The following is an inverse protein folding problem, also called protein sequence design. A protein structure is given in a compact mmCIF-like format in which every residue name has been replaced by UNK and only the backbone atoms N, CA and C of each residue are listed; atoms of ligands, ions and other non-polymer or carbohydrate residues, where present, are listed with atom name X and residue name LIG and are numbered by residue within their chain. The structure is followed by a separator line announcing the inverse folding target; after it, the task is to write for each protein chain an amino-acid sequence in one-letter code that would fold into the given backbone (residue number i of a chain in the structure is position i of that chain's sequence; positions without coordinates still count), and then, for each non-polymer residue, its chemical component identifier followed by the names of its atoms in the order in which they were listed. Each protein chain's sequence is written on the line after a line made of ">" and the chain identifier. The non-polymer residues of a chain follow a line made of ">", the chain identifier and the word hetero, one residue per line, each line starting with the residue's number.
data_IF_163381411196
#
_entry.id   IF_163381411196
#
_cell.length_a   1.000
_cell.length_b   1.000
_cell.length_c   1.000
_cell.angle_alpha   90.00
_cell.angle_beta   90.00
_cell.angle_gamma   90.00
#
_symmetry.space_group_name_H-M   'P 1'
#
loop_
_entity.id
_entity.type
_entity.pdbx_description
1 polymer ?
#
# COMPACT_ATOMS: atom_id res chain seq x y z
N UNK A 1 -7.70 3.06 20.33
CA UNK A 1 -6.58 4.68 20.09
C UNK A 1 -6.26 4.35 21.47
N UNK A 2 -5.04 5.09 21.40
CA UNK A 2 -4.69 5.10 22.39
C UNK A 2 -4.76 6.91 23.11
N UNK A 3 -5.35 6.74 24.17
CA UNK A 3 -5.48 8.45 24.39
C UNK A 3 -4.01 8.96 25.28
N UNK A 4 -3.80 10.27 23.95
CA UNK A 4 -2.56 11.12 24.32
C UNK A 4 -2.07 10.98 25.90
N UNK A 5 -2.81 11.29 26.98
CA UNK A 5 -2.45 11.14 28.44
C UNK A 5 -1.74 9.74 28.65
N UNK A 6 -1.87 8.68 28.04
CA UNK A 6 -1.31 7.52 28.29
C UNK A 6 0.09 7.28 27.92
N UNK A 7 0.62 7.57 26.71
CA UNK A 7 1.48 7.20 25.85
C UNK A 7 2.21 8.33 25.63
N UNK A 8 3.83 8.84 26.14
CA UNK A 8 4.59 9.80 25.63
C UNK A 8 5.19 9.21 24.19
N UNK A 9 4.94 9.34 23.23
CA UNK A 9 5.68 9.68 21.84
C UNK A 9 6.17 10.47 21.11
N UNK A 10 6.73 10.61 20.09
CA UNK A 10 7.55 11.14 19.01
C UNK A 10 7.45 10.88 17.84
N UNK A 11 6.35 11.64 17.27
CA UNK A 11 5.77 11.56 15.74
C UNK A 11 6.88 12.31 14.71
N UNK A 12 7.65 11.05 14.00
CA UNK A 12 8.60 11.99 13.28
C UNK A 12 8.17 11.85 11.55
N UNK A 13 7.49 11.42 11.15
CA UNK A 13 6.36 11.02 10.41
C UNK A 13 5.05 10.32 10.46
N UNK A 14 4.29 10.86 9.39
CA UNK A 14 2.67 10.35 9.24
C UNK A 14 2.73 9.77 8.11
N UNK A 15 1.62 9.28 7.41
CA UNK A 15 1.11 9.04 6.29
C UNK A 15 0.63 10.38 5.65
N UNK A 16 0.10 11.09 6.43
CA UNK A 16 -0.29 12.85 5.92
C UNK A 16 -1.02 13.51 7.09
N UNK A 17 -1.33 14.64 6.77
CA UNK A 17 -1.71 15.56 7.88
C UNK A 17 -2.96 15.40 8.85
N UNK A 18 -3.95 14.63 8.53
CA UNK A 18 -5.04 13.93 9.25
C UNK A 18 -4.09 12.96 10.20
N UNK A 19 -3.68 12.06 10.10
CA UNK A 19 -3.22 11.50 11.12
C UNK A 19 -2.47 11.87 11.89
N UNK A 20 -1.22 12.83 11.36
CA UNK A 20 -0.85 14.29 12.33
C UNK A 20 -1.18 14.77 13.32
N UNK A 21 -2.63 15.67 12.91
CA UNK A 21 -3.61 15.89 13.76
C UNK A 21 -4.50 15.52 14.88
N UNK A 22 -4.57 14.06 14.73
CA UNK A 22 -4.84 12.96 15.36
C UNK A 22 -4.13 12.31 16.03
N UNK A 23 -3.04 12.79 16.52
CA UNK A 23 -1.73 12.35 16.95
C UNK A 23 -1.18 13.38 17.84
N UNK A 24 -1.96 14.74 17.30
CA UNK A 24 -1.20 15.72 18.51
C UNK A 24 -0.51 16.64 17.59
N UNK A 25 -0.29 17.70 17.12
CA UNK A 25 0.95 18.35 17.14
C UNK A 25 1.74 18.69 17.72
N UNK A 26 1.74 18.69 19.09
CA UNK A 26 2.52 18.68 20.50
C UNK A 26 4.03 17.70 20.52
N UNK A 27 3.21 16.53 19.93
CA UNK A 27 3.94 15.40 19.45
C UNK A 27 5.28 15.08 18.44
N UNK A 28 4.54 16.40 17.29
CA UNK A 28 5.48 16.12 16.64
C UNK A 28 6.83 16.97 16.79
N UNK A 29 8.19 16.39 15.84
CA UNK A 29 9.20 16.57 16.02
C UNK A 29 9.52 17.28 14.39
N UNK A 30 10.07 18.12 14.44
CA UNK A 30 10.55 18.78 13.05
C UNK A 30 9.55 19.02 11.93
N UNK A 31 10.14 19.76 10.47
CA UNK A 31 9.34 19.46 10.21
C UNK A 31 8.33 18.41 9.78
N UNK A 32 7.10 18.68 9.06
CA UNK A 32 6.16 17.46 8.84
C UNK A 32 6.84 16.30 7.73
N UNK A 33 7.06 15.31 8.02
CA UNK A 33 7.23 14.23 7.03
C UNK A 33 6.00 13.17 6.74
N UNK A 34 5.68 13.39 5.70
CA UNK A 34 4.34 12.40 5.32
C UNK A 34 4.89 11.75 4.16
N UNK A 35 4.06 10.17 3.79
CA UNK A 35 3.91 9.03 2.97
C UNK A 35 4.10 7.47 3.94
N UNK A 36 4.08 6.78 2.82
CA UNK A 36 3.80 5.53 3.36
C UNK A 36 5.37 5.13 3.17
N UNK A 37 5.90 4.34 4.17
CA UNK A 37 7.64 3.41 4.22
C UNK A 37 7.28 2.72 2.63
N UNK A 38 6.06 2.19 1.91
CA UNK A 38 6.50 1.64 0.84
C UNK A 38 6.71 2.62 -0.61
N UNK A 39 6.68 4.11 -0.20
CA UNK A 39 6.95 4.25 -1.33
C UNK A 39 8.76 4.73 -1.31
N UNK A 40 9.63 4.52 -0.18
CA UNK A 40 11.19 4.15 -0.32
C UNK A 40 10.84 3.07 -0.95
N UNK A 41 9.88 2.06 -1.17
CA UNK A 41 10.67 0.59 -1.76
C UNK A 41 10.98 0.33 -3.09
N UNK A 42 10.91 1.24 -4.09
CA UNK A 42 11.32 1.65 -5.39
C UNK A 42 12.95 1.87 -5.20
N UNK A 43 13.75 2.39 -4.26
CA UNK A 43 14.83 2.91 -4.39
C UNK A 43 15.64 1.22 -3.63
N UNK A 44 15.21 0.12 -3.18
CA UNK A 44 15.45 -0.68 -2.61
C UNK A 44 15.27 -1.97 -4.04
N UNK A 45 14.29 -2.16 -4.76
CA UNK A 45 13.60 -3.14 -5.09
C UNK A 45 13.15 -1.86 -6.33
N UNK A 46 13.42 -2.43 -7.76
CA UNK A 46 13.10 -1.96 -8.75
C UNK A 46 14.02 -2.77 -9.90
N UNK A 47 12.70 -4.15 -9.97
CA UNK A 47 13.41 -5.29 -11.39
C UNK A 47 12.82 -4.63 -12.76
N UNK A 48 14.14 -5.22 -13.28
CA UNK A 48 13.22 -4.75 -14.85
C UNK A 48 12.06 -5.85 -15.70
N UNK A 49 10.87 -5.86 -15.26
CA UNK A 49 10.04 -7.38 -15.64
C UNK A 49 9.22 -6.83 -16.76
N UNK A 50 9.47 -7.95 -17.77
CA UNK A 50 7.98 -7.47 -19.06
C UNK A 50 6.33 -7.65 -18.33
N UNK A 51 6.22 -6.29 -18.93
CA UNK A 51 4.85 -6.32 -18.45
C UNK A 51 4.03 -7.54 -19.12
N UNK A 52 3.05 -8.14 -18.48
CA UNK A 52 1.98 -9.11 -19.10
C UNK A 52 0.70 -8.94 -18.88
N UNK A 53 0.17 -8.04 -18.18
CA UNK A 53 -0.92 -7.55 -18.07
C UNK A 53 -1.34 -5.82 -18.55
N UNK A 54 -2.47 -5.84 -19.30
CA UNK A 54 -2.93 -4.84 -19.49
C UNK A 54 -3.20 -3.83 -18.50
N UNK A 55 -4.14 -4.83 -17.74
CA UNK A 55 -4.33 -4.09 -16.17
C UNK A 55 -4.59 -4.82 -14.92
N UNK A 56 -3.82 -5.11 -13.88
CA UNK A 56 -3.81 -5.59 -12.57
C UNK A 56 -5.31 -4.97 -11.78
N UNK A 57 -5.57 -5.79 -11.51
CA UNK A 57 -7.01 -5.45 -10.57
C UNK A 57 -6.90 -5.76 -9.06
N UNK A 58 -6.37 -4.76 -7.97
CA UNK A 58 -5.97 -5.45 -6.74
C UNK A 58 -7.10 -5.38 -5.85
N UNK A 59 -7.97 -6.24 -5.75
CA UNK A 59 -8.55 -6.70 -4.69
C UNK A 59 -8.67 -6.40 -2.91
N UNK A 60 -9.70 -5.73 -2.55
CA UNK A 60 -9.36 -5.29 -1.17
C UNK A 60 -10.19 -6.69 -0.38
N UNK A 61 -9.34 -7.08 0.58
CA UNK A 61 -9.46 -8.43 1.26
C UNK A 61 -10.97 -8.27 1.85
N UNK A 62 -11.62 -7.62 2.16
CA UNK A 62 -13.59 -6.87 2.44
C UNK A 62 -13.95 -8.23 1.21
N UNK A 63 -13.62 -8.03 0.09
CA UNK A 63 -14.33 -8.23 -1.08
C UNK A 63 -14.19 -9.73 -1.39
N UNK A 64 -13.16 -10.44 -0.86
CA UNK A 64 -13.00 -11.77 -1.47
C UNK A 64 -13.58 -13.03 -0.32
N UNK A 65 -14.21 -14.13 -0.70
CA UNK A 65 -15.00 -14.60 0.30
C UNK A 65 -14.28 -15.24 1.46
N UNK A 66 -12.85 -15.47 1.44
CA UNK A 66 -12.33 -16.42 2.59
C UNK A 66 -10.41 -15.58 2.94
N UNK A 67 -9.65 -15.56 3.29
CA UNK A 67 -8.34 -15.42 3.41
C UNK A 67 -7.51 -16.31 3.08
N UNK A 68 -8.13 -17.06 2.45
CA UNK A 68 -6.63 -18.12 1.43
C UNK A 68 -5.78 -17.50 0.76
N UNK A 69 -4.95 -18.09 0.01
CA UNK A 69 -4.16 -18.29 -0.57
C UNK A 69 -4.50 -17.95 -2.36
N UNK A 70 -5.73 -18.72 -2.33
CA UNK A 70 -6.14 -18.90 -3.77
C UNK A 70 -7.91 -18.55 -3.77
N UNK A 71 -8.09 -17.32 -2.58
CA UNK A 71 -9.59 -16.84 -2.12
C UNK A 71 -9.86 -15.91 -3.25
N UNK A 72 -11.00 -16.45 -3.50
CA UNK A 72 -11.91 -15.74 -5.06
C UNK A 72 -12.90 -14.59 -4.85
N UNK A 73 -13.25 -13.74 -5.17
CA UNK A 73 -13.75 -12.65 -5.23
C UNK A 73 -15.42 -13.08 -4.82
N UNK A 74 -16.13 -12.38 -3.93
CA UNK A 74 -17.68 -12.50 -3.73
C UNK A 74 -18.52 -12.50 -4.90
N UNK A 75 -19.17 -13.73 -5.05
CA UNK A 75 -19.91 -13.83 -6.57
C UNK A 75 -20.77 -12.93 -6.89
N UNK A 76 -21.30 -11.96 -5.88
CA UNK A 76 -22.31 -10.92 -5.79
C UNK A 76 -21.70 -9.56 -6.15
N UNK A 77 -19.91 -9.52 -7.06
CA UNK A 77 -19.41 -8.58 -6.63
C UNK A 77 -19.17 -8.45 -8.15
N UNK A 78 -20.33 -8.57 -9.50
CA UNK A 78 -20.17 -8.55 -10.57
C UNK A 78 -18.99 -7.34 -10.89
N UNK A 79 -18.86 -6.37 -10.10
CA UNK A 79 -17.24 -5.23 -11.32
C UNK A 79 -16.56 -6.17 -10.90
N UNK A 80 -16.10 -7.31 -10.52
CA UNK A 80 -14.67 -8.27 -10.96
C UNK A 80 -14.73 -9.07 -12.12
N UNK A 81 -16.00 -9.62 -12.50
CA UNK A 81 -16.35 -10.48 -13.69
C UNK A 81 -15.04 -9.83 -14.67
N UNK A 82 -14.49 -11.34 -15.56
CA UNK A 82 -13.79 -10.59 -16.33
C UNK A 82 -14.39 -11.45 -17.27
N UNK A 83 -14.74 -10.75 -18.93
CA UNK A 83 -15.18 -11.35 -19.72
C UNK A 83 -14.06 -12.57 -20.13
N UNK A 84 -14.85 -13.75 -20.96
CA UNK A 84 -13.22 -14.15 -21.62
C UNK A 84 -12.50 -13.72 -22.88
N UNK A 85 -13.04 -12.83 -23.22
CA UNK A 85 -12.69 -11.55 -24.09
C UNK A 85 -11.32 -10.93 -23.45
N UNK A 86 -11.83 -10.87 -22.43
CA UNK A 86 -10.67 -9.84 -21.69
C UNK A 86 -9.88 -10.36 -20.74
N UNK A 87 -9.73 -12.18 -20.47
CA UNK A 87 -8.67 -12.88 -19.51
C UNK A 87 -7.34 -12.70 -19.77
N UNK A 88 -7.22 -12.43 -21.09
CA UNK A 88 -5.46 -12.51 -21.56
C UNK A 88 -4.72 -11.14 -21.13
N UNK A 89 -5.83 -10.03 -20.35
CA UNK A 89 -5.51 -8.68 -20.71
C UNK A 89 -5.48 -8.36 -19.41
N UNK A 90 -6.51 -9.07 -18.49
CA UNK A 90 -6.91 -8.20 -17.25
C UNK A 90 -6.65 -9.35 -16.18
N UNK A 91 -5.94 -9.20 -15.01
CA UNK A 91 -5.91 -9.80 -13.56
C UNK A 91 -6.18 -9.29 -12.64
N UNK A 92 -6.86 -10.53 -11.72
CA UNK A 92 -7.26 -10.36 -10.62
C UNK A 92 -6.32 -10.29 -9.62
N UNK A 93 -5.52 -9.63 -8.97
CA UNK A 93 -4.76 -9.48 -7.76
C UNK A 93 -5.27 -9.83 -6.48
N UNK A 94 -4.89 -10.96 -5.83
CA UNK A 94 -5.34 -11.65 -4.60
C UNK A 94 -4.49 -11.19 -3.82
N UNK A 95 -4.61 -10.14 -2.71
CA UNK A 95 -3.18 -9.75 -2.01
C UNK A 95 -2.84 -10.85 -0.62
N UNK A 96 -4.13 -11.86 -0.52
CA UNK A 96 -3.66 -12.66 0.67
C UNK A 96 -1.97 -13.23 0.04
N UNK A 97 -1.11 -13.63 1.17
CA UNK A 97 -0.37 -14.40 0.55
C UNK A 97 0.91 -15.07 2.09
N UNK A 98 1.64 -15.54 1.37
CA UNK A 98 2.54 -15.86 2.50
C UNK A 98 3.33 -14.81 3.46
N UNK A 99 3.55 -14.86 4.93
CA UNK A 99 4.22 -13.78 5.45
C UNK A 99 5.91 -14.37 4.76
N UNK A 100 6.17 -14.30 3.88
CA UNK A 100 7.78 -14.80 3.31
C UNK A 100 8.08 -13.59 2.54
N UNK A 101 9.58 -13.36 2.50
CA UNK A 101 10.38 -12.68 1.45
C UNK A 101 10.10 -12.84 0.53
N UNK A 102 10.22 -14.15 -0.24
CA UNK A 102 10.07 -14.74 -1.30
C UNK A 102 8.40 -14.57 -1.52
N UNK A 103 7.02 -15.25 -0.61
CA UNK A 103 5.86 -14.50 -1.46
C UNK A 103 6.01 -13.34 -1.34
N UNK A 104 6.27 -12.17 -0.49
CA UNK A 104 5.59 -11.07 -0.90
C UNK A 104 6.79 -10.23 -2.04
N UNK A 105 8.08 -10.61 -2.11
CA UNK A 105 8.63 -10.56 -3.35
C UNK A 105 7.91 -10.76 -4.86
N UNK A 106 7.04 -12.60 -5.09
CA UNK A 106 6.80 -12.69 -6.20
C UNK A 106 5.11 -11.65 -6.05
N UNK A 107 4.48 -11.94 -4.77
CA UNK A 107 2.94 -10.58 -4.82
C UNK A 107 3.40 -9.18 -5.47
N UNK A 108 4.59 -8.68 -5.15
CA UNK A 108 5.17 -7.53 -5.60
C UNK A 108 5.42 -7.62 -7.49
N UNK A 109 6.31 -8.52 -7.92
CA UNK A 109 6.24 -8.51 -9.04
C UNK A 109 5.03 -9.07 -9.70
N UNK A 110 3.99 -9.85 -9.28
CA UNK A 110 2.34 -9.84 -10.34
C UNK A 110 2.07 -8.49 -10.23
N UNK A 111 2.32 -7.34 -9.02
CA UNK A 111 1.68 -5.81 -9.54
C UNK A 111 2.81 -4.89 -10.45
N UNK A 112 3.97 -5.68 -10.03
CA UNK A 112 4.57 -4.27 -11.83
C UNK A 112 4.87 -5.01 -12.69
N UNK A 113 4.50 -6.23 -13.20
CA UNK A 113 3.93 -7.12 -14.69
C UNK A 113 2.44 -6.49 -14.78
N UNK A 114 2.28 -5.66 -14.40
CA UNK A 114 1.33 -4.68 -14.85
C UNK A 114 1.53 -3.29 -15.69
N UNK A 115 0.25 -3.23 -16.85
CA UNK A 115 1.01 -1.79 -17.49
C UNK A 115 -0.02 -0.73 -16.71
N UNK A 116 -1.08 -0.96 -16.32
CA UNK A 116 -1.96 -0.15 -15.28
C UNK A 116 -2.43 -1.28 -14.09
N UNK A 117 -3.19 0.07 -13.05
CA UNK A 117 -3.28 -0.59 -11.99
C UNK A 117 -5.24 -0.03 -11.65
N UNK A 118 -5.85 -0.80 -10.95
CA UNK A 118 -6.87 -0.54 -10.38
C UNK A 118 -6.99 -1.03 -9.06
N UNK A 119 -7.12 -0.25 -7.87
CA UNK A 119 -7.41 -1.20 -6.55
C UNK A 119 -8.66 -0.46 -5.72
N UNK A 120 -9.14 -1.06 -4.84
CA UNK A 120 -9.95 -0.80 -4.06
C UNK A 120 -9.67 -0.55 -2.00
N UNK A 121 -8.17 -1.02 -2.51
CA UNK A 121 -6.92 -1.08 -1.47
C UNK A 121 -6.22 0.26 -1.37
N UNK A 122 -6.29 0.69 -0.16
CA UNK A 122 -4.75 1.77 0.03
C UNK A 122 -3.57 1.75 -0.14
N UNK A 123 -2.98 0.18 0.02
CA UNK A 123 -1.71 -0.45 -0.42
C UNK A 123 -1.75 -0.42 -1.76
N UNK A 124 -2.47 -0.96 -2.38
CA UNK A 124 -2.88 -1.26 -3.70
C UNK A 124 -2.39 -0.29 -4.75
N UNK A 125 -2.96 1.15 -4.09
CA UNK A 125 -2.68 2.55 -4.92
C UNK A 125 -1.52 2.94 -4.10
N UNK A 126 -0.68 2.84 -2.77
CA UNK A 126 0.62 2.68 -2.56
C UNK A 126 1.28 2.37 -3.53
N UNK A 127 1.71 1.09 -4.00
CA UNK A 127 2.28 0.18 -4.29
C UNK A 127 2.47 0.64 -6.00
N UNK A 128 1.07 0.68 -6.77
CA UNK A 128 0.87 1.60 -7.91
C UNK A 128 1.68 3.11 -7.85
N UNK A 129 1.08 4.05 -7.28
CA UNK A 129 1.86 5.72 -7.25
C UNK A 129 3.43 5.46 -7.33
N UNK A 130 3.91 4.72 -6.18
CA UNK A 130 5.35 4.53 -5.36
C UNK A 130 6.10 4.17 -6.69
N UNK A 131 5.71 2.82 -7.46
CA UNK A 131 6.39 2.89 -8.77
C UNK A 131 5.79 3.39 -9.93
N UNK A 132 5.42 4.28 -9.98
CA UNK A 132 4.86 5.09 -11.08
C UNK A 132 4.10 4.05 -12.34
N UNK A 133 3.28 2.82 -11.92
CA UNK A 133 1.90 2.67 -12.65
C UNK A 133 1.17 3.40 -12.63
N UNK A 134 0.37 3.68 -14.23
CA UNK A 134 -1.19 4.18 -14.11
C UNK A 134 -1.75 3.87 -13.68
N UNK A 135 -2.58 4.25 -12.60
CA UNK A 135 -3.96 3.77 -11.97
C UNK A 135 -4.71 4.75 -11.54
N UNK A 136 -6.06 4.32 -11.08
CA UNK A 136 -7.28 4.40 -10.62
C UNK A 136 -7.49 4.37 -9.25
N UNK A 137 -7.93 4.71 -8.37
CA UNK A 137 -9.07 3.98 -7.21
C UNK A 137 -10.30 3.64 -7.29
N UNK A 138 -10.59 2.14 -7.33
CA UNK A 138 -11.84 1.92 -7.68
C UNK A 138 -13.08 1.97 -7.20
N UNK A 139 -13.14 2.87 -6.72
CA UNK A 139 -14.50 2.93 -5.86
C UNK A 139 -15.93 2.47 -6.01
N UNK A 140 -16.40 1.70 -4.89
CA UNK A 140 -17.71 1.06 -5.00
C UNK A 140 -18.86 1.99 -4.61
N UNK A 141 -18.25 3.63 -4.53
CA UNK A 141 -19.69 4.88 -3.92
C UNK A 141 -19.42 5.35 -5.15
N UNK A 142 -20.59 5.74 -5.19
CA UNK A 142 -21.25 6.87 -6.63
C UNK A 142 -22.37 6.26 -7.21
N UNK A 143 -22.96 7.58 -7.81
CA UNK A 143 -24.21 7.72 -8.38
C UNK A 143 -24.03 6.72 -9.08
N UNK A 144 -23.06 7.00 -10.42
CA UNK A 144 -22.80 6.78 -11.66
C UNK A 144 -21.39 6.01 -12.10
N UNK A 145 -21.78 5.00 -12.96
CA UNK A 145 -20.03 4.57 -13.18
C UNK A 145 -19.22 5.12 -14.03
N UNK A 146 -18.24 5.39 -13.96
CA UNK A 146 -16.88 5.98 -15.11
C UNK A 146 -15.98 7.00 -13.91
N UNK A 147 -15.59 7.70 -14.62
CA UNK A 147 -14.35 8.39 -13.79
C UNK A 147 -15.63 9.41 -13.09
N UNK A 148 -14.90 9.79 -11.89
CA UNK A 148 -15.81 10.79 -10.92
C UNK A 148 -14.38 10.99 -10.08
N UNK A 149 -14.48 12.63 -9.84
CA UNK A 149 -13.26 13.25 -8.95
C UNK A 149 -13.75 13.31 -6.81
N UNK A 150 -12.81 12.84 -6.39
CA UNK A 150 -13.18 12.65 -4.82
C UNK A 150 -12.56 14.59 -4.40
N UNK A 151 -13.57 15.16 -3.87
CA UNK A 151 -13.04 16.44 -3.12
C UNK A 151 -12.05 15.85 -1.46
N UNK A 152 -10.54 16.00 -1.67
CA UNK A 152 -9.79 15.35 -0.37
C UNK A 152 -10.13 16.01 0.99
N UNK A 153 -10.91 17.74 1.12
CA UNK A 153 -11.20 18.27 1.78
C UNK A 153 -12.01 17.91 2.84
N UNK A 154 -13.11 17.42 2.27
CA UNK A 154 -14.33 16.20 2.26
C UNK A 154 -13.91 14.92 2.91
N UNK A 155 -13.50 15.05 4.56
CA UNK A 155 -13.00 13.62 5.46
C UNK A 155 -14.02 12.47 4.87
N UNK A 156 -15.41 12.59 4.52
CA UNK A 156 -16.42 11.68 4.55
C UNK A 156 -16.40 11.17 2.93
N UNK A 157 -15.77 11.90 1.88
CA UNK A 157 -15.99 11.52 0.23
C UNK A 157 -15.26 10.08 0.39
N UNK A 158 -14.43 9.60 1.08
CA UNK A 158 -13.88 8.31 0.84
C UNK A 158 -13.05 7.59 2.24
N UNK A 159 -12.49 6.89 2.58
CA UNK A 159 -12.16 5.78 3.64
C UNK A 159 -10.87 7.18 3.59
N UNK A 160 -11.05 7.65 5.11
CA UNK A 160 -9.41 9.19 5.71
C UNK A 160 -8.48 8.19 5.58
N UNK A 161 -8.08 7.22 5.01
CA UNK A 161 -6.64 6.30 4.78
C UNK A 161 -6.49 6.86 3.51
N UNK A 162 -7.29 6.65 2.34
CA UNK A 162 -6.93 7.71 0.90
C UNK A 162 -7.02 9.26 1.31
N UNK A 163 -7.38 9.56 1.72
CA UNK A 163 -7.31 11.27 1.84
C UNK A 163 -6.27 11.63 2.95
N UNK A 164 -5.83 11.12 4.06
CA UNK A 164 -4.90 11.21 3.92
C UNK A 164 -3.46 11.14 3.23
N UNK A 165 -3.22 9.95 2.74
CA UNK A 165 -2.06 9.84 2.04
C UNK A 165 -2.36 10.71 0.73
N UNK A 166 -3.05 11.26 0.26
CA UNK A 166 -3.25 11.63 -1.00
C UNK A 166 -2.96 13.31 -0.66
N UNK A 167 -3.50 13.77 0.48
CA UNK A 167 -3.02 15.20 1.16
C UNK A 167 -1.85 15.21 1.27
N UNK A 168 -1.09 13.98 1.67
CA UNK A 168 0.09 14.12 2.68
C UNK A 168 1.01 13.93 0.99
N UNK A 169 0.73 14.14 0.17
CA UNK A 169 1.27 14.36 -1.19
C UNK A 169 1.06 15.68 -2.12
N UNK A 170 0.17 16.60 -0.89
CA UNK A 170 -0.22 18.04 -1.62
C UNK A 170 -1.06 17.85 -2.45
N UNK A 171 -1.75 16.70 -2.75
CA UNK A 171 -3.67 16.80 -3.61
C UNK A 171 -4.64 16.86 -2.35
N UNK A 172 -4.97 18.21 -3.09
CA UNK A 172 -6.91 17.91 -2.73
C UNK A 172 -7.88 17.44 -3.36
N UNK A 173 -7.61 16.86 -4.36
CA UNK A 173 -8.54 15.96 -5.31
C UNK A 173 -8.21 14.72 -5.93
N UNK A 174 -8.81 13.71 -6.08
CA UNK A 174 -8.33 12.72 -6.48
C UNK A 174 -9.16 11.96 -7.44
N UNK A 175 -8.61 11.99 -8.75
CA UNK A 175 -9.91 11.05 -10.57
C UNK A 175 -9.91 9.18 -9.64
N UNK A 176 -10.81 9.24 -9.41
CA UNK A 176 -11.31 7.62 -9.38
C UNK A 176 -12.07 6.60 -10.38
N UNK A 177 -12.17 5.91 -10.62
CA UNK A 177 -13.20 5.26 -11.09
C UNK A 177 -14.67 4.31 -10.19
N UNK A 178 -15.56 4.89 -10.41
CA UNK A 178 -16.70 4.20 -9.77
C UNK A 178 -17.28 3.24 -10.27
N UNK A 179 -17.40 2.43 -9.77
CA UNK A 179 -18.00 0.95 -10.40
C UNK A 179 -18.41 0.57 -9.14
N UNK A 180 -20.05 0.10 -9.31
CA UNK A 180 -21.09 -0.79 -7.98
C UNK A 180 -20.62 -1.37 -8.12
N UNK A 181 -20.76 -2.59 -7.27
CA UNK A 181 -19.84 -3.84 -7.05
C UNK A 181 -21.20 -4.83 -7.87
N UNK A 182 -22.40 -4.31 -7.83
CA UNK A 182 -23.45 -4.88 -8.42
C UNK A 182 -23.71 -4.86 -10.35
N UNK A 183 -22.74 -4.43 -10.60
CA UNK A 183 -23.05 -4.20 -11.87
C UNK A 183 -21.33 -4.28 -12.65
N UNK A 184 -21.24 -4.86 -13.99
CA UNK A 184 -20.00 -5.57 -14.74
C UNK A 184 -19.02 -3.87 -15.18
N UNK A 185 -18.12 -4.60 -15.21
CA UNK A 185 -17.09 -3.29 -15.48
C UNK A 185 -16.90 -3.13 -17.37
N UNK A 186 -16.73 -2.18 -17.65
CA UNK A 186 -16.23 -1.66 -18.71
C UNK A 186 -14.93 -1.99 -18.88
N UNK A 187 -13.98 -2.90 -18.57
CA UNK A 187 -12.57 -3.07 -18.86
C UNK A 187 -12.00 -2.38 -19.57
N UNK A 188 -12.43 -2.08 -21.16
CA UNK A 188 -11.50 -1.41 -22.30
C UNK A 188 -11.92 0.11 -21.73
N UNK A 189 -13.08 0.85 -21.39
CA UNK A 189 -13.62 2.29 -20.82
C UNK A 189 -12.52 2.46 -19.65
N UNK A 190 -12.41 1.39 -18.30
CA UNK A 190 -11.86 1.77 -17.57
C UNK A 190 -9.98 2.00 -18.51
N UNK A 191 -9.42 1.19 -18.72
CA UNK A 191 -8.18 1.44 -19.23
C UNK A 191 -7.96 2.61 -20.05
N UNK A 192 -8.53 3.33 -20.59
CA UNK A 192 -8.86 4.08 -21.76
C UNK A 192 -8.80 5.49 -20.66
N UNK A 193 -9.67 5.27 -19.40
CA UNK A 193 -10.36 6.36 -18.92
C UNK A 193 -8.44 6.26 -17.54
N UNK A 194 -7.64 5.28 -17.16
CA UNK A 194 -6.24 5.80 -16.76
C UNK A 194 -5.68 6.57 -17.53
N UNK A 195 -5.17 6.23 -18.79
CA UNK A 195 -4.62 6.78 -19.48
C UNK A 195 -4.83 7.98 -19.84
N UNK A 196 -6.09 8.52 -19.57
CA UNK A 196 -6.16 9.93 -20.12
C UNK A 196 -6.13 10.89 -18.89
N UNK A 197 -6.31 10.56 -17.66
CA UNK A 197 -6.28 11.16 -16.42
C UNK A 197 -5.01 10.95 -15.19
N UNK A 198 -4.77 9.86 -15.05
CA UNK A 198 -3.59 9.88 -14.39
C UNK A 198 -2.58 10.23 -14.63
N UNK A 199 -1.63 10.82 -13.72
CA UNK A 199 -0.52 11.49 -13.86
C UNK A 199 0.00 11.52 -12.57
N UNK A 200 1.80 10.96 -13.04
CA UNK A 200 2.18 10.87 -12.11
C UNK A 200 2.85 12.13 -10.72
N UNK A 201 2.79 11.28 -9.33
CA UNK A 201 2.89 12.21 -8.33
C UNK A 201 4.33 12.34 -8.72
N UNK A 202 4.71 13.39 -8.72
CA UNK A 202 6.22 14.19 -8.24
C UNK A 202 6.14 14.49 -6.49
N UNK A 203 7.07 13.29 -5.76
CA UNK A 203 6.85 13.16 -4.57
C UNK A 203 8.42 12.55 -3.56
N UNK A 204 8.90 13.93 -3.59
CA UNK A 204 10.46 13.74 -2.57
C UNK A 204 10.22 12.50 -1.50
N UNK A 205 10.49 11.61 -1.69
CA UNK A 205 11.19 10.53 -0.71
C UNK A 205 11.89 10.76 0.39
N UNK A 206 12.89 11.56 0.31
CA UNK A 206 13.97 12.15 1.37
C UNK A 206 13.45 12.55 2.77
N UNK A 207 12.08 13.31 2.89
CA UNK A 207 12.12 13.49 4.00
C UNK A 207 11.61 12.78 4.97
N UNK A 208 10.54 12.20 4.16
CA UNK A 208 10.55 10.65 5.05
C UNK A 208 11.51 9.18 5.24
N UNK A 209 12.59 9.26 4.25
CA UNK A 209 13.72 8.47 4.74
C UNK A 209 14.85 9.39 6.43
N UNK A 210 14.66 10.26 5.49
CA UNK A 210 15.33 11.18 6.88
C UNK A 210 14.50 11.53 8.38
N UNK A 211 13.19 11.22 8.47
CA UNK A 211 12.59 11.49 9.44
C UNK A 211 12.80 10.03 10.45
N UNK A 212 12.97 9.10 9.78
CA UNK A 212 13.42 7.90 10.57
C UNK A 212 14.49 8.01 11.85
N UNK A 213 13.71 7.67 12.99
CA UNK A 213 14.28 8.10 13.99
C UNK A 213 15.76 7.25 14.73
N UNK A 214 16.07 6.16 13.68
CA UNK A 214 17.42 5.18 13.64
C UNK A 214 18.12 5.77 12.77
N UNK A 215 19.45 5.62 12.96
CA UNK A 215 20.65 5.70 12.06
C UNK A 215 20.16 5.07 11.00
N UNK A 216 20.06 4.51 9.75
CA UNK A 216 19.91 3.56 8.62
C UNK A 216 21.14 2.99 8.19
N UNK A 217 21.43 2.15 8.37
CA UNK A 217 22.76 1.47 7.21
C UNK A 217 21.73 1.12 6.03
N UNK A 218 21.88 1.31 5.17
CA UNK A 218 21.43 1.52 3.43
C UNK A 218 22.14 -0.27 3.69
N UNK A 219 21.04 -0.99 3.41
CA UNK A 219 21.39 -2.40 2.94
C UNK A 219 21.54 -2.34 1.74
N UNK A 220 22.47 -3.19 1.17
CA UNK A 220 22.67 -3.39 0.00
C UNK A 220 22.26 -4.85 -0.86
N UNK A 221 21.73 -4.98 -1.49
CA UNK A 221 21.47 -6.66 -2.19
C UNK A 221 23.07 -6.81 -2.46
N UNK A 222 23.12 -8.29 -2.34
CA UNK A 222 24.04 -9.07 -2.08
C UNK A 222 24.19 -8.97 -3.96
N UNK A 223 25.48 -9.44 -4.25
CA UNK A 223 25.89 -9.77 -5.73
C UNK A 223 24.96 -10.41 -6.43
N UNK A 224 24.65 -9.68 -8.03
CA UNK A 224 23.90 -10.61 -8.57
C UNK A 224 22.67 -11.10 -8.11
N UNK A 225 21.95 -10.51 -6.91
CA UNK A 225 20.66 -10.52 -6.07
C UNK A 225 20.22 -9.44 -5.68
N UNK A 226 18.42 -9.64 -5.52
CA UNK A 226 17.61 -8.54 -5.13
C UNK A 226 18.11 -8.27 -3.34
N UNK A 227 17.59 -6.85 -2.66
CA UNK A 227 17.26 -6.84 -1.58
C UNK A 227 16.80 -7.96 -0.95
N UNK A 228 15.52 -8.60 -1.24
CA UNK A 228 15.09 -9.34 -0.59
C UNK A 228 15.79 -10.81 -0.03
N UNK A 229 16.97 -10.83 -1.06
CA UNK A 229 17.91 -12.32 -0.79
C UNK A 229 18.73 -11.79 0.20
N UNK A 230 18.95 -10.75 0.73
CA UNK A 230 19.77 -10.26 2.22
C UNK A 230 19.85 -11.13 3.41
N UNK A 231 20.37 -11.70 3.62
CA UNK A 231 20.39 -12.29 4.73
C UNK A 231 19.78 -12.04 5.79
N UNK A 232 19.63 -10.51 6.49
CA UNK A 232 18.91 -9.84 7.11
C UNK A 232 17.72 -9.97 7.15
N UNK A 233 17.09 -9.52 5.69
CA UNK A 233 15.76 -9.86 5.02
C UNK A 233 15.11 -11.10 5.39
N UNK A 234 16.02 -12.34 4.78
CA UNK A 234 15.58 -13.55 5.28
C UNK A 234 15.52 -14.01 6.45
N UNK A 235 16.60 -13.63 7.51
CA UNK A 235 16.27 -13.84 8.69
C UNK A 235 15.43 -13.25 9.79
N UNK A 236 14.25 -12.54 9.05
CA UNK A 236 13.44 -12.04 9.86
C UNK A 236 11.83 -12.61 10.24
N UNK A 237 11.91 -12.67 11.63
CA UNK A 237 11.15 -13.90 12.29
C UNK A 237 9.80 -13.79 11.44
N UNK A 238 9.27 -14.21 10.35
CA UNK A 238 7.61 -13.99 10.04
C UNK A 238 7.05 -15.11 10.33
N UNK A 239 6.36 -15.23 11.57
CA UNK A 239 5.97 -16.14 11.93
C UNK A 239 4.60 -15.86 12.31
N UNK A 240 3.60 -16.76 11.48
CA UNK A 240 2.37 -17.05 11.73
C UNK A 240 1.98 -16.63 12.53
N UNK A 241 0.88 -15.38 12.62
CA UNK A 241 0.43 -14.96 13.94
C UNK A 241 -0.68 -15.78 14.99
N UNK A 242 0.98 -16.61 15.99
CA UNK A 242 0.41 -17.00 17.00
C UNK A 242 0.99 -16.16 18.35
N UNK A 243 0.06 -15.48 18.86
CA UNK A 243 0.05 -14.79 19.77
C UNK A 243 0.95 -15.38 20.93
N UNK A 244 1.09 -16.36 21.40
CA UNK A 244 2.61 -17.23 22.38
C UNK A 244 3.04 -17.31 21.83
N UNK A 245 3.43 -17.65 20.60
CA UNK A 245 4.93 -17.46 20.15
C UNK A 245 5.45 -15.79 19.71
N UNK A 246 4.70 -15.49 19.89
CA UNK A 246 4.94 -13.75 19.60
C UNK A 246 5.81 -13.48 20.81
N UNK A 247 5.23 -13.78 22.10
CA UNK A 247 5.01 -13.57 22.97
C UNK A 247 6.55 -14.37 23.63
N UNK A 248 7.09 -15.37 23.30
CA UNK A 248 8.24 -16.46 23.57
C UNK A 248 9.65 -16.05 22.72
N UNK A 249 9.46 -14.98 20.92
CA UNK A 249 10.27 -14.77 20.70
C UNK A 249 10.59 -13.37 20.62
N UNK A 250 9.50 -13.02 21.62
CA UNK A 250 9.83 -11.31 22.13
C UNK A 250 10.76 -11.64 23.62
N UNK A 251 10.53 -12.62 24.38
CA UNK A 251 10.80 -12.92 25.31
C UNK A 251 12.81 -13.47 25.40
N UNK A 252 13.15 -14.14 24.17
CA UNK A 252 14.21 -14.96 23.92
C UNK A 252 14.72 -13.82 23.32
N UNK A 253 14.44 -12.78 22.48
CA UNK A 253 15.22 -11.95 21.84
C UNK A 253 15.59 -10.84 22.35
N UNK A 254 17.11 -10.98 23.23
CA UNK A 254 17.83 -9.88 24.15
C UNK A 254 18.41 -8.60 22.75
N UNK A 255 18.13 -8.69 21.78
CA UNK A 255 18.89 -7.43 20.79
C UNK A 255 17.20 -6.10 21.28
N UNK A 256 15.99 -6.91 20.94
CA UNK A 256 15.27 -6.07 21.15
C UNK A 256 14.75 -5.27 22.24
N UNK A 257 15.13 -6.23 23.66
CA UNK A 257 15.08 -5.04 24.68
C UNK A 257 16.11 -4.22 24.53
N UNK A 258 17.54 -4.48 24.79
CA UNK A 258 18.37 -3.40 24.20
C UNK A 258 17.85 -2.47 23.65
N UNK A 259 17.44 -2.55 22.40
CA UNK A 259 16.85 -1.30 21.95
C UNK A 259 15.44 -0.68 22.45
N UNK A 260 15.22 -1.65 23.14
CA UNK A 260 13.54 -0.52 24.08
C UNK A 260 14.25 0.06 25.46
N UNK A 261 15.52 -0.65 25.94
CA UNK A 261 16.49 -0.13 27.16
C UNK A 261 16.90 1.40 26.28
N UNK A 262 17.27 1.48 25.19
CA UNK A 262 17.54 2.95 24.81
C UNK A 262 16.63 3.93 24.62
N UNK A 263 15.47 3.34 24.65
CA UNK A 263 14.11 4.68 24.16
C UNK A 263 13.79 4.88 26.29
N UNK A 264 14.05 4.44 27.14
CA UNK A 264 13.82 4.95 28.40
C UNK A 264 15.03 5.66 29.14
N UNK A 265 16.14 6.26 28.44
CA UNK A 265 17.38 7.52 28.71
C UNK A 265 16.59 8.25 27.60
#
# INVERSE_FOLDING_TARGET
>A
FIPNSVAKFRVTATRGPVTRRILGDENAVGTPAYGDPVWLLPRFYRPKLKKRWKLGVIVHLADLKDRSLDAQVKDAFLRYHIPESERSSVRLINTVTDVTPDALRARLNDILECERLVSTSLHGMVFAESYGIPCLYFSPRGKVSGLSELDLLDEDSVDLRIIDLYRGMGRNKLPVYVQDRKKHTDWAHLMRTIDDVWRPIDFDTDPLINAFPLDLWPLKAPAGKTIFDHPLIQSIPITKRNPEHLREVLQDSKPITDLLQFWRR
#
